data_IF_418171719778
#
_entry.id   IF_418171719778
#
_cell.length_a   1.000
_cell.length_b   1.000
_cell.length_c   1.000
_cell.angle_alpha   90.00
_cell.angle_beta   90.00
_cell.angle_gamma   90.00
#
_symmetry.space_group_name_H-M   'P 1'
#
loop_
_entity.id
_entity.type
_entity.pdbx_description
1 polymer ?
#
# COMPACT_ATOMS: atom_id res chain seq x y z
N UNK A 1 10.45 -9.46 3.22
CA UNK A 1 10.59 -9.12 2.20
C UNK A 1 9.87 -9.75 0.84
N UNK A 2 9.19 -9.39 0.28
CA UNK A 2 8.46 -10.25 -1.13
C UNK A 2 9.00 -9.90 -2.65
N UNK A 3 9.11 -11.11 -3.07
CA UNK A 3 10.10 -10.69 -4.63
C UNK A 3 8.96 -10.79 -5.13
N UNK A 4 8.57 -10.48 -6.94
CA UNK A 4 7.67 -10.31 -7.37
C UNK A 4 8.39 -11.63 -8.88
N UNK A 5 7.23 -12.51 -9.21
CA UNK A 5 7.55 -12.76 -10.38
C UNK A 5 8.12 -12.38 -11.72
N UNK A 6 7.66 -10.75 -12.28
CA UNK A 6 7.79 -9.63 -12.92
C UNK A 6 9.43 -9.52 -12.89
N UNK A 7 9.93 -9.66 -11.42
CA UNK A 7 11.29 -8.91 -11.03
C UNK A 7 10.85 -7.76 -9.99
N UNK A 8 11.66 -7.52 -9.59
CA UNK A 8 11.62 -6.38 -8.04
C UNK A 8 11.17 -7.19 -6.74
N UNK A 9 11.38 -6.35 -5.88
CA UNK A 9 11.66 -6.38 -4.74
C UNK A 9 10.72 -5.53 -4.16
N UNK A 10 9.63 -6.09 -3.04
CA UNK A 10 9.11 -5.08 -1.60
C UNK A 10 9.52 -5.74 -0.08
N UNK A 11 9.69 -4.25 0.24
CA UNK A 11 9.98 -4.28 2.26
C UNK A 11 8.73 -3.94 2.83
N UNK A 12 8.22 -4.87 3.29
CA UNK A 12 7.38 -4.66 4.09
C UNK A 12 7.42 -4.42 5.84
N UNK A 13 7.41 -3.56 6.48
CA UNK A 13 7.77 -3.41 7.93
C UNK A 13 6.54 -2.69 8.37
N UNK A 14 6.31 -3.39 9.63
CA UNK A 14 5.07 -3.07 10.95
C UNK A 14 5.85 -2.89 12.05
N UNK A 15 5.62 -2.03 12.84
CA UNK A 15 6.46 -1.70 14.56
C UNK A 15 5.24 -1.00 15.23
N UNK A 16 5.02 -2.07 16.04
CA UNK A 16 4.13 -1.38 17.10
C UNK A 16 4.76 -0.25 18.17
N UNK A 17 6.15 -0.51 18.58
CA UNK A 17 6.79 -0.20 19.39
C UNK A 17 7.44 0.94 18.94
N UNK A 18 6.95 2.07 18.19
CA UNK A 18 7.57 3.23 17.77
C UNK A 18 6.15 4.40 17.58
N UNK A 19 6.91 5.38 17.97
CA UNK A 19 6.17 6.84 17.44
C UNK A 19 5.13 6.19 15.79
N UNK A 20 4.18 7.00 15.62
CA UNK A 20 3.58 6.59 14.42
C UNK A 20 4.66 7.01 12.89
N UNK A 21 4.81 6.02 12.51
CA UNK A 21 5.59 6.74 11.02
C UNK A 21 4.85 5.86 9.65
N UNK A 22 3.79 6.18 9.16
CA UNK A 22 3.40 5.53 7.81
C UNK A 22 4.31 6.42 6.84
N UNK A 23 4.71 5.07 5.62
CA UNK A 23 5.22 5.62 4.98
C UNK A 23 4.78 4.67 3.69
N UNK A 24 4.74 5.11 2.48
CA UNK A 24 4.77 3.96 1.23
C UNK A 24 5.59 4.92 -0.13
N UNK A 25 6.71 3.80 -0.46
CA UNK A 25 7.44 4.13 -1.48
C UNK A 25 7.52 3.54 -2.16
N UNK A 26 7.79 3.82 -4.47
CA UNK A 26 7.94 2.78 -5.56
C UNK A 26 9.58 3.52 -5.77
N UNK A 27 10.19 2.85 -6.10
CA UNK A 27 11.61 3.59 -7.13
C UNK A 27 11.14 2.37 -8.07
N UNK A 28 11.45 3.13 -9.38
CA UNK A 28 11.79 2.65 -10.75
C UNK A 28 12.55 3.47 -11.42
N UNK A 29 13.04 2.43 -12.62
CA UNK A 29 13.84 2.77 -13.71
C UNK A 29 14.16 4.33 -13.59
N UNK A 30 12.95 5.14 -14.45
CA UNK A 30 12.46 6.43 -14.03
C UNK A 30 13.02 7.31 -13.13
N UNK A 31 12.36 6.76 -11.95
CA UNK A 31 11.97 7.96 -10.56
C UNK A 31 12.02 7.15 -9.73
N UNK A 32 11.48 7.44 -8.41
CA UNK A 32 10.51 7.07 -7.18
C UNK A 32 9.53 8.07 -6.66
N UNK A 33 8.49 7.81 -6.04
CA UNK A 33 7.62 8.05 -5.32
C UNK A 33 7.40 7.83 -3.90
N UNK A 34 7.39 8.53 -2.87
CA UNK A 34 7.32 8.49 -1.43
C UNK A 34 5.98 9.27 -1.32
N UNK A 35 5.23 8.22 -0.31
CA UNK A 35 4.04 9.09 0.26
C UNK A 35 4.03 8.92 1.96
N UNK A 36 4.09 10.20 2.69
CA UNK A 36 4.54 9.83 4.04
C UNK A 36 2.87 10.45 4.89
N UNK A 37 2.58 9.81 5.47
CA UNK A 37 1.51 10.21 6.52
C UNK A 37 1.96 11.60 7.02
N UNK A 38 0.78 12.40 7.51
CA UNK A 38 1.45 13.52 8.29
C UNK A 38 0.99 12.96 9.94
N UNK A 39 -0.24 12.58 10.02
CA UNK A 39 -0.37 12.01 11.46
C UNK A 39 -1.09 10.57 11.01
N UNK A 40 -1.22 9.55 12.25
CA UNK A 40 -1.94 8.28 12.42
C UNK A 40 -3.18 8.73 11.23
N UNK A 41 -3.61 7.70 11.01
CA UNK A 41 -4.86 7.21 9.99
C UNK A 41 -6.25 7.25 10.68
N UNK A 42 -6.39 7.31 11.90
CA UNK A 42 -7.97 7.49 12.61
C UNK A 42 -7.91 9.11 12.85
N UNK A 43 -6.96 9.80 12.31
CA UNK A 43 -7.24 11.35 12.66
C UNK A 43 -6.19 12.10 11.32
N UNK A 44 -6.32 11.65 10.06
CA UNK A 44 -5.61 12.00 9.29
C UNK A 44 -5.52 13.97 9.10
N UNK A 45 -4.54 14.03 8.90
CA UNK A 45 -4.29 15.48 8.59
C UNK A 45 -3.19 15.76 6.90
N UNK A 46 -3.77 14.53 6.26
CA UNK A 46 -3.24 14.33 5.09
C UNK A 46 -1.98 13.68 4.54
N UNK A 47 -1.11 13.86 3.79
CA UNK A 47 0.20 13.55 3.05
C UNK A 47 0.79 14.84 2.74
N UNK A 48 2.24 13.74 3.01
CA UNK A 48 3.13 14.52 2.30
C UNK A 48 3.37 13.94 0.78
N UNK A 49 3.81 14.24 -0.36
CA UNK A 49 3.91 13.37 -1.38
C UNK A 49 5.19 13.91 -2.27
N UNK A 50 6.39 13.20 -2.43
CA UNK A 50 7.28 13.59 -2.63
C UNK A 50 7.42 12.73 -3.86
N UNK A 51 8.36 13.12 -4.89
CA UNK A 51 8.41 12.52 -5.95
C UNK A 51 9.76 13.05 -6.61
N UNK A 52 10.61 12.15 -7.70
CA UNK A 52 11.89 12.42 -8.27
C UNK A 52 11.84 11.96 -9.25
N UNK A 53 11.45 12.89 -10.52
CA UNK A 53 12.03 11.62 -11.96
C UNK A 53 13.38 12.00 -12.35
N UNK A 54 14.25 11.08 -12.94
CA UNK A 54 15.63 11.19 -13.61
C UNK A 54 15.88 12.30 -14.38
N UNK A 55 16.40 12.99 -14.04
CA UNK A 55 17.04 14.32 -14.42
C UNK A 55 16.06 15.44 -13.87
N UNK A 56 15.55 15.03 -13.06
CA UNK A 56 14.77 16.10 -12.82
C UNK A 56 15.02 16.51 -11.13
N UNK A 57 14.43 17.91 -10.62
CA UNK A 57 14.56 18.37 -9.30
C UNK A 57 13.30 17.47 -8.65
N UNK A 58 14.07 17.01 -7.34
CA UNK A 58 12.88 16.91 -6.14
C UNK A 58 11.99 17.80 -6.35
N UNK A 59 10.64 16.94 -5.94
CA UNK A 59 9.04 17.68 -6.00
C UNK A 59 8.15 17.21 -4.81
N UNK A 60 8.24 18.18 -3.71
CA UNK A 60 7.52 18.11 -2.82
C UNK A 60 5.99 18.35 -2.78
N UNK A 61 4.83 17.88 -3.06
CA UNK A 61 3.42 18.15 -2.54
C UNK A 61 2.94 18.02 -1.37
N UNK A 62 2.18 19.17 -1.25
CA UNK A 62 1.08 18.61 0.65
C UNK A 62 0.05 18.18 0.05
N UNK A 63 -0.67 17.13 0.74
CA UNK A 63 -1.87 16.64 0.05
C UNK A 63 -3.07 16.54 1.17
N UNK A 64 -4.27 17.21 1.57
CA UNK A 64 -4.88 17.42 2.37
C UNK A 64 -5.73 16.02 2.76
N UNK A 65 -6.01 15.95 3.91
CA UNK A 65 -6.75 14.69 4.44
C UNK A 65 -8.10 14.39 3.14
N UNK A 66 -8.60 13.27 3.25
CA UNK A 66 -9.42 12.32 2.64
C UNK A 66 -10.41 11.87 3.18
N UNK A 67 -11.38 11.71 3.41
CA UNK A 67 -12.19 10.32 4.30
C UNK A 67 -12.16 9.06 3.67
N UNK A 68 -11.07 8.27 3.31
CA UNK A 68 -10.68 7.40 2.92
C UNK A 68 -11.63 6.21 3.72
N UNK A 69 -11.98 5.71 4.46
CA UNK A 69 -12.66 4.68 5.47
C UNK A 69 -14.74 5.61 4.74
N UNK A 70 -14.69 6.61 4.92
CA UNK A 70 -15.93 6.61 3.44
C UNK A 70 -16.27 6.34 2.23
N UNK A 71 -14.95 6.88 1.04
CA UNK A 71 -15.25 6.49 0.28
C UNK A 71 -15.18 5.13 -0.02
N UNK A 72 -14.51 4.43 0.75
CA UNK A 72 -14.39 2.89 0.95
C UNK A 72 -15.81 1.93 1.22
N UNK A 73 -16.23 2.96 2.10
CA UNK A 73 -17.85 2.53 2.06
C UNK A 73 -18.84 2.49 1.58
N UNK A 74 -18.70 3.65 0.92
CA UNK A 74 -19.83 4.24 -0.28
C UNK A 74 -19.49 3.14 -1.90
N UNK A 75 -18.17 3.07 -2.26
CA UNK A 75 -17.64 2.05 -2.78
C UNK A 75 -18.50 0.57 -2.66
N UNK A 76 -18.05 0.48 -1.82
CA UNK A 76 -18.61 -0.91 -1.34
C UNK A 76 -20.48 -0.70 -1.78
N UNK A 77 -20.46 -0.13 -0.81
CA UNK A 77 -22.14 -0.19 -1.14
C UNK A 77 -22.85 -0.20 -2.58
N UNK A 78 -22.14 1.28 -3.42
CA UNK A 78 -22.87 1.39 -4.63
C UNK A 78 -22.74 -0.37 -5.55
N UNK A 79 -21.30 -0.98 -4.99
CA UNK A 79 -21.08 -2.47 -5.56
C UNK A 79 -22.03 -3.08 -5.29
N UNK A 80 -22.92 -3.50 -4.17
CA UNK A 80 -23.05 -3.89 -3.29
C UNK A 80 -25.28 -3.87 -4.47
N UNK A 81 -25.39 -2.79 -4.32
CA UNK A 81 -26.20 -2.47 -5.27
C UNK A 81 -26.23 -2.48 -6.76
N UNK A 82 -25.71 -2.63 -7.08
CA UNK A 82 -24.73 -2.94 -8.60
C UNK A 82 -24.82 -1.71 -9.36
N UNK A 83 -24.62 -0.56 -8.80
CA UNK A 83 -24.59 0.81 -9.43
C UNK A 83 -23.42 0.89 -9.86
N UNK A 84 -22.35 0.55 -9.64
CA UNK A 84 -20.67 0.51 -10.02
C UNK A 84 -20.26 -0.92 -9.63
N UNK A 85 -18.99 -0.90 -10.42
CA UNK A 85 -17.86 -1.87 -9.90
C UNK A 85 -17.05 -1.72 -8.71
N UNK A 86 -17.01 -2.48 -7.85
CA UNK A 86 -16.00 -2.38 -6.69
C UNK A 86 -14.23 -1.65 -7.28
N UNK A 87 -14.00 -0.88 -6.84
CA UNK A 87 -12.25 -0.74 -7.33
C UNK A 87 -11.46 -1.91 -6.76
N UNK A 88 -11.45 -2.84 -5.80
CA UNK A 88 -10.48 -3.81 -5.83
C UNK A 88 -11.46 -5.17 -6.48
N UNK A 89 -10.62 -5.99 -7.42
CA UNK A 89 -11.57 -6.84 -7.99
C UNK A 89 -11.25 -7.98 -6.68
N UNK A 90 -12.06 -9.35 -6.76
CA UNK A 90 -12.25 -10.18 -5.84
C UNK A 90 -10.79 -11.04 -5.84
N UNK A 91 -10.43 -11.17 -6.98
CA UNK A 91 -9.16 -11.82 -7.23
C UNK A 91 -8.01 -11.11 -6.85
N UNK A 92 -7.99 -9.75 -6.67
CA UNK A 92 -6.96 -8.80 -5.97
C UNK A 92 -6.67 -8.84 -4.35
N UNK A 93 -8.21 -9.06 -3.77
CA UNK A 93 -8.33 -9.35 -1.99
C UNK A 93 -7.77 -10.43 -1.91
N UNK A 94 -8.23 -11.62 -2.89
CA UNK A 94 -7.86 -13.22 -2.55
C UNK A 94 -6.14 -13.13 -2.51
N UNK A 95 -5.61 -12.81 -3.76
CA UNK A 95 -4.13 -12.16 -3.83
C UNK A 95 -3.53 -11.63 -2.29
N UNK A 96 -4.34 -10.79 -2.03
CA UNK A 96 -3.36 -10.24 -0.61
C UNK A 96 -3.54 -11.04 0.67
N UNK A 97 -4.86 -12.04 0.85
CA UNK A 97 -4.89 -12.64 1.72
C UNK A 97 -4.01 -13.68 1.26
N UNK A 98 -3.55 -14.19 0.82
CA UNK A 98 -3.05 -15.46 0.40
C UNK A 98 -1.44 -14.97 0.73
N UNK A 99 -0.74 -13.67 -0.21
CA UNK A 99 0.42 -13.30 0.20
C UNK A 99 0.64 -13.19 2.31
N UNK A 100 -0.34 -12.53 2.33
CA UNK A 100 -0.32 -12.41 3.94
C UNK A 100 -0.09 -13.88 4.84
N UNK A 101 -0.82 -14.95 4.49
CA UNK A 101 -0.80 -16.39 4.64
C UNK A 101 0.70 -16.78 4.39
N UNK A 102 1.04 -16.41 3.46
CA UNK A 102 2.51 -17.29 2.79
C UNK A 102 3.72 -16.17 3.37
N UNK A 103 3.33 -14.79 3.72
CA UNK A 103 4.23 -13.96 5.35
C UNK A 103 4.41 -14.68 6.45
N UNK A 104 3.10 -15.05 6.76
CA UNK A 104 3.08 -15.83 8.16
C UNK A 104 3.99 -16.92 8.30
N UNK A 105 3.63 -18.10 7.23
CA UNK A 105 4.51 -19.11 7.02
C UNK A 105 5.90 -19.27 7.04
N UNK A 106 6.00 -18.18 6.20
CA UNK A 106 7.62 -17.45 5.29
C UNK A 106 8.73 -17.27 7.15
N UNK A 107 7.30 -16.53 8.19
CA UNK A 107 8.08 -16.28 9.72
C UNK A 107 8.14 -17.29 9.89
N UNK A 108 7.16 -18.10 10.35
CA UNK A 108 7.32 -19.77 10.96
C UNK A 108 8.41 -20.70 10.57
N UNK A 109 8.74 -20.69 9.45
CA UNK A 109 9.11 -21.86 8.66
C UNK A 109 10.92 -20.99 8.66
N UNK A 110 11.36 -20.12 8.12
CA UNK A 110 12.35 -19.81 8.15
C UNK A 110 12.70 -19.51 6.75
N UNK A 111 11.80 -19.96 6.17
CA UNK A 111 12.25 -20.56 4.82
C UNK A 111 11.35 -19.45 3.60
N UNK A 112 11.78 -19.34 2.30
CA UNK A 112 11.07 -18.74 0.91
C UNK A 112 9.97 -19.72 0.99
N UNK A 113 8.86 -18.64 1.17
CA UNK A 113 7.27 -19.39 0.78
C UNK A 113 6.44 -18.80 -0.43
N UNK A 114 6.12 -19.96 -1.13
CA UNK A 114 5.79 -19.31 -2.51
C UNK A 114 3.50 -18.56 -2.25
N UNK A 115 3.26 -17.46 -2.35
CA UNK A 115 2.31 -17.21 -2.39
C UNK A 115 1.19 -18.05 -3.40
N UNK A 116 -0.04 -18.54 -2.94
CA UNK A 116 -0.71 -19.11 -3.65
C UNK A 116 -1.82 -18.34 -4.37
N UNK A 117 -1.40 -19.26 -5.91
CA UNK A 117 -2.37 -17.95 -6.80
C UNK A 117 -4.12 -18.61 -7.43
#
# INVERSE_FOLDING_TARGET
LVTFKRGGHALISAILATPFAGRFAVYGSQGWVEVRDKTHPEAPEGWTLTTCLRGQPIKVVDMPPAPAVLHNLEAFADAALGRAPYPVPREQMIANVSALEAVIRSAKSGSVEPVAG
#
